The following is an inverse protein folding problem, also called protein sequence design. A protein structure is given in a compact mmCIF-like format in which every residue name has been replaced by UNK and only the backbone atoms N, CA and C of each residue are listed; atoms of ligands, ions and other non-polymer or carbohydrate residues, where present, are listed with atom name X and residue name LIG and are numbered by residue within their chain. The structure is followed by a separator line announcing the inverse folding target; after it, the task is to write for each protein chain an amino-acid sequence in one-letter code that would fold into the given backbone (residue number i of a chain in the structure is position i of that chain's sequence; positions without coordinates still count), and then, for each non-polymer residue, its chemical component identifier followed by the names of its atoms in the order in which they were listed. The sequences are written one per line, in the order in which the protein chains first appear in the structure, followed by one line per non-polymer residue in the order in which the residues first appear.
data_IF_352940310196
#
_entry.id   IF_352940310196
#
_cell.length_a   1.000
_cell.length_b   1.000
_cell.length_c   1.000
_cell.angle_alpha   90.00
_cell.angle_beta   90.00
_cell.angle_gamma   90.00
#
_symmetry.space_group_name_H-M   'P 1'
#
loop_
_entity.id
_entity.type
_entity.pdbx_description
1 polymer ?
#
# COMPACT_ATOMS: atom_id res chain seq x y z
N UNK A 1 26.26 -14.79 -5.35
CA UNK A 1 25.28 -13.47 -5.38
C UNK A 1 23.92 -14.16 -5.66
N UNK A 2 22.55 -13.91 -5.21
CA UNK A 2 21.13 -14.16 -5.91
C UNK A 2 20.90 -12.96 -6.22
N UNK A 3 19.95 -12.65 -7.48
CA UNK A 3 19.30 -11.64 -7.41
C UNK A 3 17.72 -12.07 -7.36
N UNK A 4 16.69 -11.00 -6.42
CA UNK A 4 15.56 -11.07 -6.51
C UNK A 4 14.58 -10.32 -7.25
N UNK A 5 13.63 -10.35 -8.21
CA UNK A 5 13.45 -9.65 -9.16
C UNK A 5 11.70 -9.49 -8.48
N UNK A 6 11.30 -8.27 -8.32
CA UNK A 6 9.70 -7.78 -8.29
C UNK A 6 8.84 -7.08 -8.83
N UNK A 7 7.96 -7.42 -9.64
CA UNK A 7 7.21 -7.12 -10.67
C UNK A 7 5.80 -7.01 -10.64
N UNK A 8 4.89 -6.31 -11.07
CA UNK A 8 3.44 -6.57 -11.75
C UNK A 8 3.86 -6.47 -13.19
N UNK A 9 4.65 -6.31 -14.00
CA UNK A 9 4.61 -6.19 -15.61
C UNK A 9 5.21 -7.08 -16.07
N UNK A 10 4.17 -8.06 -16.45
CA UNK A 10 4.39 -9.64 -16.79
C UNK A 10 5.39 -9.67 -18.43
N UNK A 11 5.19 -8.53 -19.04
CA UNK A 11 5.61 -8.43 -20.60
C UNK A 11 7.29 -8.23 -20.25
N UNK A 12 7.53 -7.40 -18.84
CA UNK A 12 8.92 -6.82 -18.48
C UNK A 12 9.94 -8.23 -17.44
N UNK A 13 8.55 -9.24 -16.87
CA UNK A 13 9.23 -10.11 -16.73
C UNK A 13 9.47 -11.73 -17.40
N UNK A 14 9.17 -11.81 -18.85
CA UNK A 14 8.95 -12.10 -19.47
C UNK A 14 10.55 -12.02 -20.22
N UNK A 15 10.65 -10.95 -20.74
CA UNK A 15 11.89 -10.36 -21.33
C UNK A 15 13.38 -10.49 -20.52
N UNK A 16 13.33 -10.71 -19.37
CA UNK A 16 14.47 -10.46 -18.08
C UNK A 16 14.31 -12.23 -18.10
N UNK A 17 13.68 -12.81 -18.25
CA UNK A 17 13.83 -14.42 -18.07
C UNK A 17 14.33 -14.67 -19.67
N UNK A 18 13.99 -14.40 -20.77
CA UNK A 18 14.42 -14.65 -22.01
C UNK A 18 16.08 -14.64 -21.92
N UNK A 19 16.20 -13.15 -21.35
CA UNK A 19 17.46 -12.68 -21.42
C UNK A 19 18.43 -13.68 -20.37
N UNK A 20 17.99 -14.12 -19.32
CA UNK A 20 18.70 -14.79 -17.88
C UNK A 20 18.65 -16.14 -18.87
N UNK A 21 17.95 -16.74 -19.11
CA UNK A 21 18.31 -18.42 -20.36
C UNK A 21 19.36 -17.98 -21.30
N UNK A 22 19.43 -17.09 -22.08
CA UNK A 22 20.25 -17.00 -22.77
C UNK A 22 21.77 -17.20 -22.26
N UNK A 23 21.37 -16.28 -21.31
CA UNK A 23 23.36 -16.05 -20.34
C UNK A 23 23.15 -17.40 -19.50
N UNK A 24 22.23 -18.37 -19.78
CA UNK A 24 22.42 -19.73 -18.62
C UNK A 24 22.20 -19.38 -17.27
N UNK A 25 21.71 -18.92 -16.97
CA UNK A 25 21.53 -18.14 -15.51
C UNK A 25 20.16 -18.95 -14.88
N UNK A 26 20.41 -19.99 -14.25
CA UNK A 26 18.84 -20.32 -13.72
C UNK A 26 18.13 -19.41 -12.96
N UNK A 27 16.92 -19.66 -12.95
CA UNK A 27 15.75 -18.96 -12.93
C UNK A 27 14.61 -19.87 -11.75
N UNK A 28 14.15 -19.73 -10.50
CA UNK A 28 13.68 -20.06 -10.00
C UNK A 28 11.79 -19.08 -10.17
N UNK A 29 10.92 -19.45 -10.18
CA UNK A 29 9.34 -18.70 -10.20
C UNK A 29 9.13 -19.25 -8.57
N UNK A 30 8.99 -17.91 -8.12
CA UNK A 30 8.17 -18.40 -6.78
C UNK A 30 6.87 -17.88 -7.24
N UNK A 31 6.02 -18.70 -7.40
CA UNK A 31 4.26 -18.40 -7.72
C UNK A 31 3.99 -17.67 -6.67
N UNK A 32 3.71 -16.62 -6.44
CA UNK A 32 2.87 -16.36 -5.14
C UNK A 32 1.18 -16.62 -5.23
N UNK A 33 1.38 -17.60 -4.42
CA UNK A 33 -0.17 -18.28 -4.44
C UNK A 33 -0.60 -17.24 -3.71
N UNK A 34 -1.50 -15.87 -5.02
CA UNK A 34 -2.09 -14.83 -4.62
C UNK A 34 -3.68 -15.27 -4.21
N UNK A 35 -4.00 -15.96 -3.18
CA UNK A 35 -5.37 -16.57 -2.81
C UNK A 35 -6.23 -15.30 -3.02
N UNK A 36 -7.22 -14.90 -3.94
CA UNK A 36 -7.94 -14.05 -4.42
C UNK A 36 -8.98 -13.43 -3.35
N UNK A 37 -9.11 -14.77 -2.36
CA UNK A 37 -10.22 -14.55 -1.31
C UNK A 37 -9.43 -13.74 -0.42
N UNK A 38 -8.43 -13.90 -0.37
CA UNK A 38 -7.50 -13.15 0.78
C UNK A 38 -7.41 -11.50 0.64
N UNK A 39 -7.33 -11.41 -0.76
CA UNK A 39 -7.08 -10.23 -0.85
C UNK A 39 -8.82 -9.39 -0.95
N UNK A 40 -9.96 -10.18 -1.05
CA UNK A 40 -11.06 -9.67 -0.76
C UNK A 40 -11.33 -9.16 0.48
N UNK A 41 -11.51 -10.02 1.17
CA UNK A 41 -10.92 -10.26 2.99
C UNK A 41 -10.45 -9.12 3.52
N UNK A 42 -9.03 -9.10 2.95
CA UNK A 42 -8.47 -7.73 3.42
C UNK A 42 -8.49 -6.68 2.58
N UNK A 43 -9.43 -6.31 1.88
CA UNK A 43 -9.99 -4.95 1.27
C UNK A 43 -11.58 -4.81 2.00
N UNK A 44 -12.46 -5.97 2.50
CA UNK A 44 -13.25 -5.64 3.21
C UNK A 44 -12.82 -5.06 4.86
N UNK A 45 -11.93 -5.92 5.28
CA UNK A 45 -11.34 -5.40 6.83
C UNK A 45 -10.69 -4.00 6.50
N UNK A 46 -10.17 -3.58 5.36
CA UNK A 46 -9.82 -2.09 5.24
C UNK A 46 -10.69 -1.31 5.22
N UNK A 47 -11.80 -1.20 4.41
CA UNK A 47 -12.93 -0.51 4.28
C UNK A 47 -13.60 -0.21 5.28
N UNK A 48 -14.25 -1.07 5.75
CA UNK A 48 -14.30 -1.26 7.42
C UNK A 48 -14.10 -0.97 8.63
N UNK A 49 -12.55 -0.81 8.36
CA UNK A 49 -11.24 -0.03 9.24
C UNK A 49 -12.01 0.59 10.24
N UNK A 50 -12.77 0.58 11.81
CA UNK A 50 -12.65 1.34 13.13
C UNK A 50 -12.00 1.06 13.90
N UNK A 51 -11.07 2.36 14.36
CA UNK A 51 -10.29 1.92 15.41
C UNK A 51 -10.84 2.54 16.72
N UNK A 52 -10.45 1.42 17.49
CA UNK A 52 -11.34 0.86 18.69
C UNK A 52 -11.23 2.35 19.88
N UNK A 53 -9.61 2.81 19.33
CA UNK A 53 -9.43 3.94 20.19
C UNK A 53 -8.93 5.44 19.65
N UNK A 54 -9.25 6.20 19.98
CA UNK A 54 -9.16 7.28 19.13
C UNK A 54 -7.36 7.94 19.16
N UNK A 55 -7.38 9.11 18.06
CA UNK A 55 -6.48 8.65 16.92
C UNK A 55 -5.55 9.75 18.35
N UNK A 56 -4.28 8.84 18.60
CA UNK A 56 -2.71 9.53 19.27
C UNK A 56 -2.66 11.03 18.74
N UNK A 57 -3.28 11.54 17.19
CA UNK A 57 -2.41 12.52 17.34
C UNK A 57 -4.22 14.01 17.48
N UNK A 58 -5.02 12.91 18.38
CA UNK A 58 -5.99 14.08 19.11
C UNK A 58 -7.40 13.90 17.81
N UNK A 59 -8.69 14.70 18.10
CA UNK A 59 -9.60 15.24 17.22
C UNK A 59 -9.28 16.08 16.08
N UNK A 60 -9.21 15.66 14.64
CA UNK A 60 -9.13 16.81 13.79
C UNK A 60 -10.18 17.66 13.77
N UNK A 61 -11.14 17.87 14.54
CA UNK A 61 -12.09 18.60 14.20
C UNK A 61 -11.73 19.87 15.24
N UNK A 62 -11.72 19.66 16.48
CA UNK A 62 -11.11 19.82 17.63
C UNK A 62 -9.86 20.68 17.67
N UNK A 63 -9.02 19.99 16.50
CA UNK A 63 -7.39 21.00 16.15
C UNK A 63 -8.01 21.94 15.12
N UNK A 64 -8.69 21.64 14.13
CA UNK A 64 -9.24 22.41 13.21
C UNK A 64 -9.45 23.65 13.81
N UNK A 65 -10.41 23.99 15.15
CA UNK A 65 -11.03 24.63 15.51
C UNK A 65 -10.16 25.71 16.71
N UNK A 66 -9.08 24.86 17.03
CA UNK A 66 -8.08 26.12 18.07
C UNK A 66 -7.14 26.25 17.19
N UNK A 67 -6.97 25.72 15.83
CA UNK A 67 -5.61 26.24 15.17
C UNK A 67 -6.30 27.56 14.13
N UNK A 68 -7.55 27.88 14.34
CA UNK A 68 -8.12 29.30 13.23
C UNK A 68 -8.72 30.43 14.45
N UNK A 69 -7.45 31.42 14.53
CA UNK A 69 -7.67 32.27 15.18
C UNK A 69 -8.71 33.43 14.54
N UNK A 70 -8.54 33.11 12.67
CA UNK A 70 -9.51 34.15 12.11
C UNK A 70 -11.09 33.53 12.59
N UNK A 71 -12.05 33.13 13.04
CA UNK A 71 -13.01 33.24 13.74
C UNK A 71 -13.35 34.39 13.73
N UNK A 72 -12.97 35.21 15.00
CA UNK A 72 -13.70 36.18 15.89
C UNK A 72 -13.34 37.49 14.38
N UNK A 73 -14.00 37.95 13.76
CA UNK A 73 -14.13 38.98 12.94
C UNK A 73 -14.30 40.23 14.04
N UNK A 74 -13.76 41.40 13.99
CA UNK A 74 -13.93 42.64 15.18
C UNK A 74 -15.41 43.37 14.76
N UNK A 75 -16.39 42.67 14.45
CA UNK A 75 -17.48 43.16 14.20
C UNK A 75 -18.98 42.70 14.90
N UNK A 76 -18.64 41.45 15.28
CA UNK A 76 -19.32 40.23 15.96
C UNK A 76 -20.09 41.71 17.74
#
# INVERSE_FOLDING_TARGET
MELILKSNNEQSIAKIIALAKKLNVVVEKKDADSNSNDKAAIKERILNFKASKPSPFGDAVAWQNEQREDRDLPFS
#
